data_IF_219213443238
#
_entry.id   IF_219213443238
#
_cell.length_a   1.000
_cell.length_b   1.000
_cell.length_c   1.000
_cell.angle_alpha   90.00
_cell.angle_beta   90.00
_cell.angle_gamma   90.00
#
_symmetry.space_group_name_H-M   'P 1'
#
loop_
_entity.id
_entity.type
_entity.pdbx_description
1 polymer ?
#
# COMPACT_ATOMS: atom_id res chain seq x y z
N UNK A 1 9.77 -22.41 17.62
CA UNK A 1 8.02 -21.88 17.85
C UNK A 1 7.87 -20.53 17.67
N UNK A 2 8.71 -19.85 18.10
CA UNK A 2 8.19 -18.63 17.95
C UNK A 2 8.03 -17.58 16.62
N UNK A 3 9.05 -18.34 16.21
CA UNK A 3 9.12 -17.47 14.15
C UNK A 3 7.43 -17.31 13.15
N UNK A 4 6.76 -18.61 13.77
CA UNK A 4 5.61 -18.93 13.26
C UNK A 4 4.47 -18.01 13.64
N UNK A 5 4.45 -17.64 14.63
CA UNK A 5 3.61 -16.88 15.50
C UNK A 5 3.74 -15.27 14.48
N UNK A 6 5.13 -14.86 14.70
CA UNK A 6 5.91 -13.50 14.26
C UNK A 6 5.37 -13.41 12.49
N UNK A 7 5.48 -14.78 12.00
CA UNK A 7 4.92 -14.59 10.24
C UNK A 7 3.47 -14.69 10.22
N UNK A 8 2.52 -14.78 11.45
CA UNK A 8 1.49 -14.82 11.11
C UNK A 8 0.87 -13.27 11.77
N UNK A 9 1.29 -12.80 12.05
CA UNK A 9 1.09 -10.97 12.44
C UNK A 9 1.86 -10.24 11.41
N UNK A 10 2.75 -10.88 11.13
CA UNK A 10 3.35 -9.85 9.98
C UNK A 10 2.31 -10.08 8.25
N UNK A 11 1.84 -11.17 7.96
CA UNK A 11 1.13 -11.44 7.74
C UNK A 11 -0.52 -10.73 7.46
N UNK A 12 -0.75 -11.04 8.61
CA UNK A 12 -1.97 -10.07 8.73
C UNK A 12 -2.30 -8.74 8.62
N UNK A 13 -1.13 -7.84 9.39
CA UNK A 13 -1.09 -6.57 9.12
C UNK A 13 -0.45 -6.28 7.57
N UNK A 14 -0.42 -6.85 6.45
CA UNK A 14 0.07 -6.83 5.25
C UNK A 14 -1.57 -6.67 4.84
N UNK A 15 -2.30 -7.96 4.87
CA UNK A 15 -3.14 -7.80 4.50
C UNK A 15 -4.45 -6.65 4.93
N UNK A 16 -4.24 -6.04 6.19
CA UNK A 16 -4.90 -4.91 6.36
C UNK A 16 -4.32 -3.79 5.84
N UNK A 17 -2.82 -4.05 5.35
CA UNK A 17 -2.41 -2.64 4.62
C UNK A 17 -3.00 -2.68 3.76
N UNK A 18 -3.43 -3.66 2.93
CA UNK A 18 -3.34 -3.98 1.58
C UNK A 18 -4.82 -3.74 1.31
N UNK A 19 -5.94 -4.04 2.39
CA UNK A 19 -7.54 -4.15 2.33
C UNK A 19 -7.56 -2.17 2.64
N UNK A 20 -6.61 -1.40 3.40
CA UNK A 20 -6.61 -0.12 3.32
C UNK A 20 -6.19 0.46 1.80
N UNK A 21 -5.17 0.36 1.40
CA UNK A 21 -4.87 0.86 0.50
C UNK A 21 -5.92 0.73 -1.01
N UNK A 22 -6.93 -0.34 -1.01
CA UNK A 22 -8.01 -0.83 -2.01
C UNK A 22 -8.66 -0.16 -1.64
N UNK A 23 -9.18 -0.08 -0.81
CA UNK A 23 -10.16 1.09 -0.11
C UNK A 23 -9.80 2.41 0.09
N UNK A 24 -8.79 2.79 -0.79
CA UNK A 24 -8.53 4.24 -1.19
C UNK A 24 -8.62 4.62 -2.70
N UNK A 25 -10.06 4.96 -3.14
CA UNK A 25 -10.53 5.36 -4.52
C UNK A 25 -10.15 6.58 -5.10
N UNK A 26 -9.43 7.62 -4.05
CA UNK A 26 -8.61 8.65 -4.82
C UNK A 26 -7.55 8.79 -4.98
N UNK A 27 -6.55 7.63 -4.60
CA UNK A 27 -5.82 7.46 -4.69
C UNK A 27 -5.12 6.97 -6.03
N UNK A 28 -4.10 7.31 -6.45
CA UNK A 28 -2.88 6.99 -7.36
C UNK A 28 -2.77 5.38 -7.02
N UNK A 29 -2.56 4.69 -8.23
CA UNK A 29 -2.01 3.47 -8.13
C UNK A 29 -0.18 3.60 -7.74
N UNK A 30 0.40 4.86 -7.72
CA UNK A 30 1.68 5.10 -7.49
C UNK A 30 1.62 5.19 -5.81
N UNK A 31 0.70 6.39 -5.49
CA UNK A 31 0.36 6.40 -4.16
C UNK A 31 0.26 5.10 -3.02
N UNK A 32 -0.75 4.55 -3.81
CA UNK A 32 -0.76 3.15 -3.02
C UNK A 32 0.41 2.19 -3.26
N UNK A 33 1.57 2.52 -3.88
CA UNK A 33 2.49 1.62 -3.85
C UNK A 33 3.26 2.14 -3.10
N UNK A 34 3.89 3.55 -3.25
CA UNK A 34 4.72 4.16 -2.17
C UNK A 34 4.50 3.66 -0.41
N UNK A 35 3.18 4.06 -0.65
CA UNK A 35 2.68 3.70 1.05
C UNK A 35 3.14 2.08 0.95
N UNK A 36 2.70 1.22 0.68
CA UNK A 36 3.17 0.05 0.62
C UNK A 36 4.39 0.10 0.78
N UNK A 37 4.91 0.35 -0.51
CA UNK A 37 6.65 0.35 0.10
C UNK A 37 7.51 1.00 1.32
N UNK A 38 6.97 2.59 1.50
CA UNK A 38 7.47 3.10 3.05
C UNK A 38 6.78 2.07 4.12
N UNK A 39 5.41 1.61 4.26
CA UNK A 39 5.35 0.66 5.63
C UNK A 39 6.06 -0.31 5.85
N UNK A 40 6.60 -1.07 4.21
CA UNK A 40 7.57 -1.96 4.61
C UNK A 40 9.06 -1.63 4.96
N UNK A 41 9.59 -0.36 4.33
CA UNK A 41 10.59 -0.29 4.86
C UNK A 41 10.54 0.01 6.71
N UNK A 42 9.66 0.77 6.97
CA UNK A 42 9.48 0.97 8.18
C UNK A 42 9.21 -0.31 9.53
N UNK A 43 8.80 -1.33 8.31
CA UNK A 43 8.60 -2.66 9.25
C UNK A 43 9.89 -3.31 9.36
N UNK A 44 10.73 -3.55 8.20
CA UNK A 44 11.80 -4.15 8.08
C UNK A 44 11.49 -5.23 7.46
N UNK A 45 10.18 -5.32 6.85
CA UNK A 45 10.09 -6.59 5.94
C UNK A 45 9.51 -6.17 4.41
N UNK A 46 10.09 -4.94 3.87
CA UNK A 46 9.93 -5.11 2.88
C UNK A 46 10.45 -6.04 1.28
N UNK A 47 11.61 -6.56 2.36
CA UNK A 47 12.55 -7.29 0.81
C UNK A 47 11.36 -8.96 1.49
N UNK A 48 10.41 -9.11 2.66
CA UNK A 48 9.89 -10.57 2.55
C UNK A 48 8.49 -10.52 2.12
N UNK A 49 8.11 -9.27 1.79
CA UNK A 49 6.60 -9.04 0.92
C UNK A 49 7.24 -9.08 -0.23
N UNK A 50 8.40 -8.66 -0.94
CA UNK A 50 8.81 -8.46 -2.75
C UNK A 50 9.35 -10.48 -2.65
N UNK A 51 9.36 -10.74 -1.91
CA UNK A 51 9.97 -11.93 -1.98
C UNK A 51 8.61 -13.36 -1.91
N UNK A 52 7.28 -12.81 -1.14
CA UNK A 52 6.52 -13.76 -1.12
C UNK A 52 5.65 -13.17 -2.45
N UNK A 53 5.60 -12.21 -2.31
CA UNK A 53 5.15 -11.53 -4.18
C UNK A 53 5.56 -12.88 -5.20
N UNK A 54 6.77 -12.70 -5.40
CA UNK A 54 7.82 -13.14 -6.31
C UNK A 54 7.47 -14.76 -6.30
N UNK A 55 7.57 -14.98 -5.07
CA UNK A 55 7.74 -16.36 -4.81
C UNK A 55 6.04 -17.43 -5.93
N UNK A 56 4.85 -16.22 -6.38
CA UNK A 56 3.96 -16.80 -6.56
C UNK A 56 3.73 -16.93 -7.72
N UNK A 57 4.28 -17.86 -8.85
CA UNK A 57 3.79 -18.17 -9.72
C UNK A 57 3.03 -17.85 -10.72
N UNK A 58 1.79 -18.11 -10.39
CA UNK A 58 0.35 -17.46 -10.77
C UNK A 58 -0.01 -16.08 -10.83
N UNK A 59 1.01 -15.36 -9.64
CA UNK A 59 1.08 -14.13 -9.80
C UNK A 59 1.89 -13.17 -10.39
N UNK A 60 2.79 -14.23 -10.37
CA UNK A 60 3.97 -13.38 -11.34
C UNK A 60 3.75 -13.73 -13.27
N UNK A 61 2.81 -14.71 -13.20
CA UNK A 61 2.28 -14.73 -14.78
C UNK A 61 1.30 -13.89 -15.34
N UNK A 62 0.68 -13.19 -14.13
CA UNK A 62 -0.91 -12.49 -14.86
C UNK A 62 -0.13 -11.40 -14.42
N UNK A 63 0.60 -10.90 -14.06
CA UNK A 63 1.06 -9.29 -14.14
C UNK A 63 1.90 -9.26 -14.77
N UNK A 64 2.90 -10.08 -15.38
CA UNK A 64 4.34 -9.84 -15.65
C UNK A 64 4.53 -10.44 -17.05
N UNK A 65 5.51 -10.19 -18.39
CA UNK A 65 5.75 -10.95 -18.85
C UNK A 65 6.72 -11.93 -18.77
N UNK A 66 7.23 -13.10 -19.39
CA UNK A 66 8.26 -14.16 -19.72
C UNK A 66 9.40 -13.36 -19.73
N UNK A 67 9.76 -12.04 -20.38
CA UNK A 67 10.73 -11.62 -20.10
C UNK A 67 11.14 -9.88 -19.35
N UNK A 68 10.54 -9.95 -18.54
CA UNK A 68 10.12 -9.00 -17.35
C UNK A 68 11.32 -9.49 -15.86
N UNK A 69 11.48 -8.57 -15.54
CA UNK A 69 13.25 -8.96 -14.57
C UNK A 69 12.06 -10.04 -13.21
N UNK A 70 11.25 -9.79 -13.39
CA UNK A 70 10.61 -10.22 -12.17
C UNK A 70 10.20 -11.55 -12.63
N UNK A 71 10.07 -11.91 -13.30
CA UNK A 71 9.68 -13.54 -14.35
C UNK A 71 11.38 -13.98 -14.41
N UNK A 72 11.98 -13.23 -14.27
CA UNK A 72 13.47 -14.04 -14.33
C UNK A 72 14.15 -14.07 -12.32
N UNK A 73 15.38 -14.97 -12.51
CA UNK A 73 16.19 -15.14 -11.24
C UNK A 73 16.75 -13.78 -10.70
N UNK A 74 15.80 -12.37 -12.05
CA UNK A 74 16.61 -11.10 -11.00
C UNK A 74 16.11 -10.67 -10.06
N UNK A 75 14.69 -11.29 -9.50
CA UNK A 75 13.74 -10.61 -8.32
C UNK A 75 14.58 -11.08 -7.14
N UNK A 76 15.26 -12.43 -7.07
CA UNK A 76 16.17 -12.66 -5.82
C UNK A 76 17.17 -11.59 -5.32
N UNK A 77 17.49 -11.06 -6.88
CA UNK A 77 19.03 -9.54 -6.61
C UNK A 77 17.90 -8.59 -6.04
N UNK A 78 16.72 -8.26 -6.40
CA UNK A 78 16.34 -7.38 -5.49
C UNK A 78 16.34 -7.34 -4.39
N UNK A 79 15.88 -8.89 -4.01
CA UNK A 79 15.30 -9.29 -2.76
C UNK A 79 16.53 -9.06 -1.71
N UNK A 80 18.03 -9.39 -1.97
CA UNK A 80 19.15 -9.18 -1.74
C UNK A 80 19.41 -7.89 -1.11
N UNK A 81 18.98 -7.20 -1.95
CA UNK A 81 19.47 -5.67 -2.14
C UNK A 81 18.27 -4.83 -0.82
N UNK A 82 17.40 -5.92 -0.89
CA UNK A 82 16.18 -5.11 0.16
C UNK A 82 16.26 -5.29 1.72
N UNK A 83 17.19 -6.89 1.42
CA UNK A 83 17.53 -7.34 3.07
C UNK A 83 18.57 -6.21 3.88
N UNK A 84 19.20 -5.35 3.64
CA UNK A 84 20.00 -4.49 4.30
C UNK A 84 19.72 -3.37 4.95
N UNK A 85 18.13 -3.07 4.15
CA UNK A 85 17.38 -1.91 4.31
C UNK A 85 15.98 -2.45 6.05
N UNK A 86 16.47 -4.09 6.24
CA UNK A 86 15.77 -4.09 7.39
C UNK A 86 16.32 -3.97 8.48
N UNK A 87 17.73 -3.51 8.62
CA UNK A 87 19.00 -3.30 9.71
C UNK A 87 18.58 -1.52 10.06
N UNK A 88 17.81 -0.79 9.16
CA UNK A 88 17.90 0.51 9.38
C UNK A 88 16.48 0.20 9.71
N UNK A 89 16.36 1.58 10.73
CA UNK A 89 15.41 2.78 11.42
C UNK A 89 14.99 3.68 10.66
N UNK A 90 13.48 3.23 10.35
CA UNK A 90 12.63 4.00 9.52
C UNK A 90 12.00 4.79 9.88
N UNK A 91 11.98 6.03 9.62
CA UNK A 91 10.63 6.88 10.74
C UNK A 91 10.08 7.74 9.48
N UNK A 92 8.85 7.59 8.69
CA UNK A 92 8.14 8.53 7.66
C UNK A 92 7.18 9.67 8.50
N UNK A 93 7.43 10.51 8.38
CA UNK A 93 6.35 11.87 8.56
C UNK A 93 4.79 11.57 7.60
N UNK A 94 3.84 11.81 8.44
CA UNK A 94 2.36 11.07 7.49
C UNK A 94 2.37 12.46 6.28
N UNK A 95 2.98 13.25 6.46
CA UNK A 95 3.11 14.80 5.37
C UNK A 95 3.43 14.52 3.97
N UNK A 96 4.40 13.04 3.92
CA UNK A 96 4.90 13.18 2.74
C UNK A 96 3.30 12.81 1.73
N UNK A 97 3.95 13.54 0.39
CA UNK A 97 2.58 14.01 -0.28
C UNK A 97 2.07 13.18 -1.26
N UNK A 98 2.80 11.65 -1.12
CA UNK A 98 2.69 10.83 -2.06
C UNK A 98 2.46 9.39 -1.35
N UNK A 99 1.75 9.85 -0.23
CA UNK A 99 1.36 8.53 0.82
C UNK A 99 -0.07 8.50 0.75
N UNK A 100 -0.76 7.44 1.42
CA UNK A 100 -2.32 7.65 1.89
C UNK A 100 -1.83 7.92 3.46
N UNK A 101 -2.65 8.82 3.47
CA UNK A 101 -2.63 9.30 5.20
C UNK A 101 -4.04 8.65 5.75
N UNK A 102 -3.87 7.75 6.57
CA UNK A 102 -5.17 6.80 7.66
C UNK A 102 -6.08 8.26 7.49
N UNK A 103 -5.58 9.53 8.55
CA UNK A 103 -6.50 10.35 8.74
C UNK A 103 -7.36 11.08 7.52
N UNK A 104 -6.87 10.84 6.45
CA UNK A 104 -7.47 11.99 5.27
C UNK A 104 -8.42 11.28 4.81
N UNK A 105 -7.97 9.87 4.99
CA UNK A 105 -9.43 9.30 4.62
C UNK A 105 -10.80 9.48 5.09
N UNK A 106 -10.43 9.15 6.47
CA UNK A 106 -11.68 9.88 6.95
C UNK A 106 -12.62 10.85 6.76
N UNK A 107 -11.39 11.83 6.50
CA UNK A 107 -12.22 13.57 6.12
C UNK A 107 -11.97 13.39 4.64
N UNK A 108 -11.66 12.54 3.69
CA UNK A 108 -12.23 12.33 2.28
C UNK A 108 -13.72 11.86 2.41
N UNK A 109 -13.31 10.67 2.46
CA UNK A 109 -15.52 10.19 2.89
C UNK A 109 -16.35 11.06 3.41
N UNK A 110 -15.52 11.81 4.91
CA UNK A 110 -16.80 13.27 4.90
C UNK A 110 -16.60 14.42 3.75
N UNK A 111 -15.83 13.93 3.14
CA UNK A 111 -15.95 15.67 2.30
C UNK A 111 -16.68 15.07 1.36
N UNK A 112 -16.43 13.78 0.97
CA UNK A 112 -17.48 13.35 -0.62
C UNK A 112 -19.00 13.18 -0.33
N UNK A 113 -19.44 12.72 0.96
CA UNK A 113 -20.31 12.92 1.58
C UNK A 113 -21.08 14.28 1.41
N UNK A 114 -20.39 14.98 1.99
CA UNK A 114 -20.58 16.94 2.30
C UNK A 114 -20.66 17.38 0.78
N UNK A 115 -19.52 16.63 -0.26
CA UNK A 115 -20.18 17.43 -1.55
C UNK A 115 -21.32 16.50 -2.16
N UNK A 116 -21.87 15.75 -1.85
CA UNK A 116 -23.19 15.29 -2.16
C UNK A 116 -24.16 15.45 -1.48
N UNK A 117 -24.06 16.12 0.03
CA UNK A 117 -24.76 16.76 0.81
C UNK A 117 -25.47 18.05 -0.48
N UNK A 118 -24.04 18.78 -0.69
CA UNK A 118 -23.71 20.43 -0.76
C UNK A 118 -24.88 20.62 -2.77
N UNK A 119 -24.54 19.44 -3.51
CA UNK A 119 -25.25 18.85 -4.46
C UNK A 119 -26.76 18.15 -4.34
N UNK A 120 -27.06 17.70 -3.31
CA UNK A 120 -28.74 17.26 -3.16
C UNK A 120 -29.43 18.84 -2.54
N UNK A 121 -28.96 19.63 -2.32
CA UNK A 121 -29.15 21.12 -1.75
C UNK A 121 -29.62 22.07 -2.67
N UNK A 122 -29.59 21.83 -3.83
CA UNK A 122 -30.26 22.76 -5.37
C UNK A 122 -32.17 22.65 -4.86
N UNK A 123 -32.20 22.02 -3.69
CA UNK A 123 -34.11 22.60 -3.29
C UNK A 123 -34.55 23.53 -2.60
N UNK A 124 -33.38 24.74 -2.95
CA UNK A 124 -34.08 25.98 -2.69
C UNK A 124 -33.58 27.21 -3.25
N UNK A 125 -33.42 27.09 -4.27
CA UNK A 125 -33.99 28.45 -5.09
C UNK A 125 -34.20 29.29 -4.15
N UNK A 126 -33.70 30.30 -4.44
CA UNK A 126 -34.45 31.59 -4.21
C UNK A 126 -33.44 32.84 -4.79
N UNK A 127 -33.43 32.54 -6.11
CA UNK A 127 -33.53 33.81 -6.87
C UNK A 127 -33.98 35.36 -5.98
N UNK A 128 -33.28 36.13 -6.10
CA UNK A 128 -33.67 37.53 -5.59
C UNK A 128 -33.49 38.07 -6.98
#
# INVERSE_FOLDING_TARGET
MADGLRSNDELSELVALLRMIDLAPSATTEEKFFTWVLHGLKRGSIHKWWDLICSQDEIVKSWYTDQSFVGSPGYEQISCLLKPLSYLFFHFEVATRSTLCPIFFANQASRDYLDELDNTHELFSWKI
#
